data_IF_028885974435
#
_entry.id   IF_028885974435
#
_cell.length_a   1.000
_cell.length_b   1.000
_cell.length_c   1.000
_cell.angle_alpha   90.00
_cell.angle_beta   90.00
_cell.angle_gamma   90.00
#
_symmetry.space_group_name_H-M   'P 1'
#
loop_
_entity.id
_entity.type
_entity.pdbx_description
1 polymer ?
#
# COMPACT_ATOMS: atom_id res chain seq x y z
N UNK A 1 -38.51 23.31 -11.37
CA UNK A 1 -36.62 23.59 -11.60
C UNK A 1 -35.94 23.08 -10.42
N UNK A 2 -35.93 22.03 -10.41
CA UNK A 2 -35.63 21.42 -9.41
C UNK A 2 -34.98 19.72 -9.42
N UNK A 3 -35.20 19.38 -10.48
CA UNK A 3 -35.11 17.38 -11.19
C UNK A 3 -34.09 17.34 -11.76
N UNK A 4 -33.60 17.98 -12.59
CA UNK A 4 -32.28 17.94 -13.54
C UNK A 4 -30.98 17.38 -12.56
N UNK A 5 -30.73 17.69 -10.87
CA UNK A 5 -29.57 17.02 -10.32
C UNK A 5 -29.53 16.01 -9.72
N UNK A 6 -30.19 15.01 -9.58
CA UNK A 6 -30.60 14.04 -9.17
C UNK A 6 -29.64 12.69 -10.30
N UNK A 7 -29.68 12.67 -11.53
CA UNK A 7 -29.49 11.59 -12.45
C UNK A 7 -28.13 11.53 -12.47
N UNK A 8 -26.96 12.95 -12.81
CA UNK A 8 -26.30 12.81 -12.71
C UNK A 8 -25.37 12.16 -11.63
N UNK A 9 -25.87 11.47 -10.54
CA UNK A 9 -25.46 11.32 -9.62
C UNK A 9 -25.02 9.34 -9.71
N UNK A 10 -25.78 8.98 -10.26
CA UNK A 10 -26.18 7.45 -10.51
C UNK A 10 -25.79 6.87 -11.25
N UNK A 11 -24.17 7.47 -12.45
CA UNK A 11 -23.72 6.24 -13.56
C UNK A 11 -21.95 6.79 -13.59
N UNK A 12 -22.11 7.76 -12.15
CA UNK A 12 -20.69 7.79 -11.76
C UNK A 12 -20.01 6.90 -10.48
N UNK A 13 -20.87 6.75 -9.77
CA UNK A 13 -21.18 5.64 -8.46
C UNK A 13 -20.78 4.20 -9.00
N UNK A 14 -21.97 3.91 -10.08
CA UNK A 14 -21.73 2.36 -10.03
C UNK A 14 -20.43 1.75 -10.79
N UNK A 15 -19.57 2.78 -11.88
CA UNK A 15 -18.19 2.50 -12.24
C UNK A 15 -17.47 2.36 -11.29
N UNK A 16 -17.78 2.95 -10.22
CA UNK A 16 -16.81 3.53 -8.68
C UNK A 16 -16.96 2.09 -8.08
N UNK A 17 -18.05 1.59 -7.87
CA UNK A 17 -18.44 0.68 -7.25
C UNK A 17 -17.79 -0.97 -7.75
N UNK A 18 -17.78 -1.06 -8.81
CA UNK A 18 -17.05 -2.20 -9.54
C UNK A 18 -15.73 -2.07 -9.73
N UNK A 19 -14.99 -0.74 -9.96
CA UNK A 19 -13.40 -0.83 -9.27
C UNK A 19 -13.12 -0.94 -7.76
N UNK A 20 -14.08 -0.17 -7.17
CA UNK A 20 -14.09 -0.65 -5.86
C UNK A 20 -13.38 -2.32 -4.87
N UNK A 21 -14.41 -3.32 -5.37
CA UNK A 21 -14.58 -4.24 -5.72
C UNK A 21 -13.27 -5.28 -6.22
N UNK A 22 -12.75 -4.26 -7.16
CA UNK A 22 -11.85 -5.93 -7.50
C UNK A 22 -10.54 -5.06 -7.46
N UNK A 23 -10.47 -3.84 -6.78
CA UNK A 23 -8.85 -3.41 -5.79
C UNK A 23 -9.22 -3.67 -4.71
N UNK A 24 -10.00 -4.08 -4.14
CA UNK A 24 -10.14 -4.93 -2.60
C UNK A 24 -9.84 -6.56 -2.53
N UNK A 25 -10.47 -6.83 -3.84
CA UNK A 25 -10.15 -8.66 -4.28
C UNK A 25 -8.22 -8.60 -4.51
N UNK A 26 -8.03 -7.79 -5.41
CA UNK A 26 -6.76 -7.69 -5.52
C UNK A 26 -5.57 -7.72 -4.61
N UNK A 27 -6.22 -6.47 -3.33
CA UNK A 27 -5.18 -6.08 -2.01
C UNK A 27 -5.17 -7.64 -1.95
N UNK A 28 -6.35 -8.11 -1.42
CA UNK A 28 -6.18 -9.24 -0.20
C UNK A 28 -5.01 -10.89 -1.26
N UNK A 29 -5.41 -10.85 -2.18
CA UNK A 29 -4.80 -11.32 -2.91
C UNK A 29 -3.29 -11.24 -3.15
N UNK A 30 -2.22 -10.16 -3.07
CA UNK A 30 -1.52 -10.10 -3.45
C UNK A 30 -1.31 -10.06 -1.53
N UNK A 31 -1.12 -9.65 -0.57
CA UNK A 31 -1.23 -9.83 0.51
C UNK A 31 -0.53 -11.70 0.76
N UNK A 32 -1.99 -12.64 0.50
CA UNK A 32 -1.74 -13.84 0.37
C UNK A 32 -0.41 -14.81 -0.40
N UNK A 33 -0.27 -13.87 -1.69
CA UNK A 33 0.62 -14.16 -2.83
C UNK A 33 2.09 -14.02 -1.86
N UNK A 34 2.07 -12.68 -1.37
CA UNK A 34 3.15 -12.49 -0.74
C UNK A 34 3.50 -13.14 0.41
N UNK A 35 2.57 -13.51 1.56
CA UNK A 35 3.18 -14.49 2.77
C UNK A 35 3.27 -15.68 1.91
N UNK A 36 2.50 -16.67 1.15
CA UNK A 36 3.42 -17.33 0.25
C UNK A 36 4.74 -17.82 -0.28
N UNK A 37 5.36 -16.45 -1.11
CA UNK A 37 6.27 -16.38 -1.50
C UNK A 37 7.54 -15.95 -0.48
N UNK A 38 7.44 -15.38 0.82
CA UNK A 38 8.15 -15.23 2.04
C UNK A 38 8.52 -16.28 2.88
N UNK A 39 7.20 -17.60 2.76
CA UNK A 39 7.25 -18.90 2.96
C UNK A 39 8.11 -19.81 2.34
N UNK A 40 8.05 -19.84 0.86
CA UNK A 40 8.55 -20.45 0.07
C UNK A 40 10.63 -20.25 0.39
N UNK A 41 10.54 -18.39 0.25
CA UNK A 41 11.90 -18.21 0.15
C UNK A 41 12.77 -18.38 1.49
N UNK A 42 11.77 -18.32 2.73
CA UNK A 42 12.50 -19.06 3.84
C UNK A 42 12.79 -20.16 3.82
N UNK A 43 12.51 -21.40 3.39
CA UNK A 43 11.95 -22.45 2.71
C UNK A 43 13.60 -22.75 1.86
N UNK A 44 13.52 -22.01 0.74
CA UNK A 44 14.61 -22.06 -0.07
C UNK A 44 16.08 -21.65 0.52
N UNK A 45 15.96 -20.98 1.20
CA UNK A 45 17.34 -20.90 1.77
C UNK A 45 17.45 -21.43 2.84
N UNK A 46 16.71 -22.27 3.57
CA UNK A 46 16.77 -23.11 4.85
C UNK A 46 17.49 -24.43 4.15
N UNK A 47 16.90 -25.06 2.93
CA UNK A 47 17.23 -26.04 2.16
C UNK A 47 18.77 -25.79 1.86
N UNK A 48 19.23 -24.49 1.20
CA UNK A 48 20.65 -24.51 0.98
C UNK A 48 21.66 -23.88 1.92
N UNK A 49 21.36 -23.61 2.71
CA UNK A 49 22.23 -23.76 3.85
C UNK A 49 22.27 -25.28 4.77
N UNK A 50 21.01 -26.56 4.32
CA UNK A 50 21.26 -27.54 4.46
C UNK A 50 22.08 -28.51 3.80
N UNK A 51 22.15 -28.48 2.67
CA UNK A 51 22.73 -28.63 1.34
C UNK A 51 23.69 -28.59 1.84
N UNK A 52 24.87 -27.42 1.61
CA UNK A 52 26.12 -27.08 1.63
C UNK A 52 26.78 -27.00 2.93
N UNK A 53 27.52 -28.10 3.33
CA UNK A 53 28.22 -28.79 3.80
C UNK A 53 29.98 -27.95 3.87
N UNK A 54 29.97 -26.82 5.01
CA UNK A 54 31.06 -25.69 4.98
C UNK A 54 32.22 -25.88 4.60
N UNK A 55 33.12 -25.46 3.31
CA UNK A 55 34.24 -25.04 3.26
C UNK A 55 34.45 -23.09 3.77
N UNK A 56 35.54 -23.31 4.70
CA UNK A 56 35.95 -22.26 5.30
C UNK A 56 36.90 -21.42 4.74
N UNK A 57 35.98 -20.85 3.59
CA UNK A 57 36.31 -19.83 2.55
C UNK A 57 35.29 -17.82 3.05
N UNK A 58 36.46 -17.20 3.08
CA UNK A 58 35.89 -15.62 3.33
C UNK A 58 34.77 -15.18 2.01
N UNK A 59 34.81 -15.81 1.16
CA UNK A 59 33.63 -15.26 0.09
C UNK A 59 32.34 -16.21 0.60
N UNK A 60 32.98 -17.18 1.20
CA UNK A 60 31.49 -18.22 1.41
C UNK A 60 30.75 -17.74 2.92
N UNK A 61 31.22 -16.78 3.63
CA UNK A 61 31.09 -16.28 4.74
C UNK A 61 30.00 -15.05 4.41
N UNK A 62 30.31 -14.49 3.56
CA UNK A 62 29.91 -13.22 3.32
C UNK A 62 28.25 -13.78 2.33
N UNK A 63 28.36 -14.94 1.47
CA UNK A 63 27.02 -15.44 0.90
C UNK A 63 26.60 -16.08 2.44
N UNK A 64 26.62 -16.59 3.45
CA UNK A 64 25.94 -17.45 4.46
C UNK A 64 25.14 -16.02 5.16
N UNK A 65 26.30 -15.22 5.56
CA UNK A 65 25.60 -14.09 6.45
C UNK A 65 24.50 -13.20 5.41
N UNK A 66 24.76 -13.37 4.31
CA UNK A 66 23.27 -12.40 3.04
C UNK A 66 22.12 -13.38 3.08
N UNK A 67 22.37 -15.13 3.12
CA UNK A 67 21.82 -16.09 3.51
C UNK A 67 20.52 -15.79 4.84
N UNK A 68 21.07 -15.59 5.77
CA UNK A 68 20.23 -15.43 7.16
C UNK A 68 19.94 -14.02 7.09
N UNK A 69 20.27 -13.06 6.48
CA UNK A 69 19.57 -11.94 6.52
C UNK A 69 18.72 -12.32 5.42
N UNK A 70 18.50 -13.03 4.41
CA UNK A 70 17.46 -13.01 4.05
C UNK A 70 16.22 -13.54 4.59
N UNK A 71 16.06 -14.60 5.45
CA UNK A 71 15.47 -15.47 6.27
C UNK A 71 15.09 -14.37 6.89
N UNK A 72 15.98 -13.47 7.64
CA UNK A 72 15.54 -12.72 8.58
C UNK A 72 14.21 -11.64 8.00
N UNK A 73 14.83 -11.08 6.95
CA UNK A 73 13.66 -10.04 6.69
C UNK A 73 12.38 -10.81 6.00
N UNK A 74 13.01 -12.01 5.50
CA UNK A 74 11.60 -13.10 5.14
C UNK A 74 10.33 -13.15 6.37
N UNK A 75 10.79 -13.30 7.39
CA UNK A 75 10.08 -13.63 8.67
C UNK A 75 9.48 -12.24 8.92
N UNK A 76 10.29 -11.15 8.85
CA UNK A 76 9.78 -9.64 9.44
C UNK A 76 8.84 -9.72 8.39
N UNK A 77 8.86 -9.96 7.27
CA UNK A 77 7.88 -9.41 5.94
C UNK A 77 6.70 -10.50 6.31
N UNK A 78 6.59 -11.43 6.52
CA UNK A 78 5.67 -13.08 6.95
C UNK A 78 4.95 -12.14 8.57
N UNK A 79 5.26 -11.50 9.46
CA UNK A 79 4.80 -11.12 10.38
C UNK A 79 4.02 -9.90 10.16
N UNK A 80 4.46 -8.97 9.44
CA UNK A 80 3.90 -7.80 8.64
C UNK A 80 2.49 -8.08 8.19
N UNK A 81 2.77 -9.42 6.96
CA UNK A 81 1.60 -9.82 6.37
C UNK A 81 0.30 -10.50 6.91
N UNK A 82 0.95 -11.17 8.26
CA UNK A 82 0.16 -11.95 9.23
C UNK A 82 -0.61 -10.98 10.13
N UNK A 83 -0.65 -9.38 9.86
CA UNK A 83 -1.00 -8.66 11.05
C UNK A 83 -0.75 -8.66 12.38
N UNK A 84 -0.01 -9.23 12.88
CA UNK A 84 0.52 -9.68 14.47
C UNK A 84 0.43 -8.75 15.49
N UNK A 85 -0.77 -8.47 16.00
CA UNK A 85 -1.00 -6.99 16.88
C UNK A 85 -0.16 -6.60 17.60
N UNK A 86 0.66 -7.70 18.12
CA UNK A 86 1.62 -7.31 19.37
C UNK A 86 2.96 -6.68 18.32
N UNK A 87 3.00 -7.18 16.99
CA UNK A 87 4.26 -6.19 16.06
C UNK A 87 3.93 -5.28 15.70
N UNK A 88 2.64 -4.95 15.23
CA UNK A 88 2.10 -4.03 14.89
C UNK A 88 2.17 -2.83 16.09
N UNK A 89 1.96 -3.17 17.31
CA UNK A 89 1.99 -1.92 17.99
C UNK A 89 2.99 -1.34 18.28
N UNK A 90 4.00 -2.30 18.50
CA UNK A 90 5.71 -1.93 18.75
C UNK A 90 6.21 -1.41 17.03
N UNK A 91 6.10 -1.27 16.79
CA UNK A 91 6.30 -1.00 15.70
C UNK A 91 4.96 -0.07 14.53
N UNK A 92 4.88 1.02 15.34
CA UNK A 92 3.97 1.80 14.29
C UNK A 92 4.59 2.66 13.09
N UNK A 93 6.11 2.48 13.02
CA UNK A 93 6.62 3.05 11.42
C UNK A 93 6.19 1.62 10.57
N UNK A 94 5.64 0.73 10.81
CA UNK A 94 5.32 -0.46 9.87
C UNK A 94 4.41 0.08 9.17
N UNK A 95 3.43 0.66 10.11
CA UNK A 95 1.82 1.16 9.42
C UNK A 95 1.54 1.75 8.26
N UNK A 96 2.93 2.37 8.04
CA UNK A 96 3.17 3.02 6.70
C UNK A 96 3.24 1.63 5.45
N UNK A 97 1.97 2.06 4.58
CA UNK A 97 2.33 0.90 3.27
C UNK A 97 3.33 1.10 2.73
N UNK A 98 4.20 2.10 2.56
CA UNK A 98 5.64 2.35 2.35
C UNK A 98 6.98 1.53 2.69
N UNK A 99 6.67 1.04 4.13
CA UNK A 99 7.70 0.11 4.22
C UNK A 99 6.99 -1.37 4.25
N UNK A 100 6.10 -1.37 3.93
CA UNK A 100 5.50 -2.79 3.50
C UNK A 100 6.46 -3.09 2.13
N UNK A 101 6.17 -2.31 1.14
CA UNK A 101 7.04 -1.96 -0.41
C UNK A 101 8.18 -2.59 -0.13
N UNK A 102 8.68 -1.17 0.57
CA UNK A 102 10.33 -1.24 0.75
C UNK A 102 11.08 -2.69 1.05
N UNK A 103 10.46 -3.09 2.42
CA UNK A 103 11.22 -4.70 2.62
C UNK A 103 11.19 -5.45 1.44
N UNK A 104 9.72 -5.66 0.53
CA UNK A 104 9.63 -6.73 -0.18
C UNK A 104 10.52 -6.72 -1.64
N UNK A 105 10.51 -5.42 -1.58
CA UNK A 105 11.57 -5.00 -2.70
C UNK A 105 12.97 -5.20 -2.20
N UNK A 106 13.40 -4.76 -1.06
CA UNK A 106 15.04 -5.20 -0.41
C UNK A 106 15.19 -7.03 -0.74
N UNK A 107 14.33 -7.51 -0.08
CA UNK A 107 14.14 -8.97 -0.05
C UNK A 107 14.30 -9.94 -1.69
N UNK A 108 13.78 -8.95 -2.06
CA UNK A 108 13.45 -9.20 -3.72
C UNK A 108 15.36 -9.14 -4.24
N UNK A 109 15.73 -7.71 -3.85
CA UNK A 109 17.44 -7.36 -4.64
C UNK A 109 18.74 -8.08 -3.86
N UNK A 110 18.11 -8.59 -2.16
CA UNK A 110 19.00 -9.74 -1.85
C UNK A 110 18.48 -10.82 -2.51
N UNK A 111 17.72 -11.26 -2.71
CA UNK A 111 17.79 -12.79 -3.36
C UNK A 111 18.26 -12.74 -4.61
N UNK A 112 18.08 -11.49 -5.46
CA UNK A 112 18.81 -11.50 -6.61
C UNK A 112 20.09 -12.00 -6.75
N UNK A 113 20.93 -11.12 -5.29
CA UNK A 113 22.85 -11.24 -5.13
C UNK A 113 22.41 -12.59 -5.07
N UNK A 114 21.67 -13.09 -4.34
CA UNK A 114 22.11 -14.61 -3.83
C UNK A 114 22.19 -15.49 -4.76
N UNK A 115 21.10 -15.08 -6.12
CA UNK A 115 21.16 -16.10 -7.28
C UNK A 115 22.50 -15.81 -8.21
N UNK A 116 23.05 -14.38 -8.37
CA UNK A 116 24.15 -14.41 -8.94
C UNK A 116 25.35 -14.48 -8.98
N UNK A 117 25.10 -14.82 -7.09
CA UNK A 117 26.72 -15.36 -6.73
C UNK A 117 27.08 -17.25 -6.72
N UNK A 118 25.94 -17.66 -6.81
CA UNK A 118 25.86 -19.45 -6.72
C UNK A 118 26.67 -19.80 -7.46
N UNK A 119 27.54 -20.70 -7.30
CA UNK A 119 28.31 -21.78 -8.37
C UNK A 119 27.78 -22.74 -9.61
N UNK A 120 28.95 -23.60 -10.17
CA UNK A 120 28.39 -23.94 -11.16
C UNK A 120 27.79 -25.28 -11.01
N UNK A 121 27.67 -25.71 -10.24
CA UNK A 121 27.00 -27.26 -10.09
C UNK A 121 25.19 -27.14 -10.86
N UNK A 122 24.80 -28.60 -11.61
CA UNK A 122 23.93 -28.72 -12.25
C UNK A 122 22.44 -28.60 -11.14
N UNK A 123 22.55 -29.15 -9.97
CA UNK A 123 21.49 -28.85 -8.82
C UNK A 123 21.26 -27.39 -8.75
N UNK A 124 22.48 -26.33 -8.28
CA UNK A 124 22.24 -24.93 -8.34
C UNK A 124 21.75 -24.64 -9.60
N UNK A 125 21.78 -24.99 -11.04
CA UNK A 125 21.28 -24.45 -12.13
C UNK A 125 20.07 -24.43 -11.87
N UNK A 126 19.09 -25.25 -11.77
CA UNK A 126 17.67 -25.35 -11.58
C UNK A 126 17.14 -24.71 -10.12
N UNK A 127 18.22 -24.57 -9.40
CA UNK A 127 17.63 -23.60 -8.04
C UNK A 127 17.77 -22.35 -8.41
N UNK A 128 18.64 -22.26 -9.23
CA UNK A 128 19.02 -20.33 -9.40
C UNK A 128 17.72 -20.22 -10.19
N UNK A 129 17.43 -20.91 -10.99
CA UNK A 129 16.27 -20.45 -11.90
C UNK A 129 14.91 -19.99 -11.44
N UNK A 130 14.96 -21.23 -10.38
CA UNK A 130 13.23 -21.37 -9.73
C UNK A 130 13.68 -19.77 -8.62
N UNK A 131 14.60 -19.13 -8.36
CA UNK A 131 15.20 -18.50 -7.18
C UNK A 131 14.74 -16.90 -7.88
N UNK A 132 15.64 -16.77 -9.59
CA UNK A 132 15.20 -15.74 -10.46
C UNK A 132 13.98 -15.40 -10.67
N UNK A 133 13.02 -16.22 -11.18
CA UNK A 133 11.87 -16.41 -11.09
C UNK A 133 11.43 -15.73 -10.10
N UNK A 134 11.06 -16.37 -8.63
CA UNK A 134 10.31 -15.73 -7.51
C UNK A 134 11.11 -14.41 -7.35
N UNK A 135 12.36 -14.18 -7.34
CA UNK A 135 12.60 -12.74 -7.44
C UNK A 135 12.12 -11.58 -7.86
N UNK A 136 11.94 -12.51 -9.49
CA UNK A 136 11.39 -11.24 -10.03
C UNK A 136 9.55 -11.22 -9.73
N UNK A 137 9.16 -12.51 -9.76
CA UNK A 137 7.97 -12.14 -9.43
C UNK A 137 7.54 -11.31 -8.00
N UNK A 138 8.35 -11.62 -6.81
CA UNK A 138 8.41 -10.37 -5.83
C UNK A 138 8.34 -9.04 -6.06
N UNK A 139 9.63 -8.98 -6.81
CA UNK A 139 9.86 -7.29 -7.87
C UNK A 139 8.38 -7.02 -8.18
N UNK A 140 7.51 -7.69 -8.81
CA UNK A 140 6.81 -6.97 -9.79
C UNK A 140 5.44 -7.16 -9.15
N UNK A 141 5.34 -7.75 -7.60
CA UNK A 141 4.35 -7.66 -6.50
C UNK A 141 4.22 -6.78 -5.87
N UNK A 142 5.77 -6.64 -5.31
CA UNK A 142 6.30 -4.84 -4.48
C UNK A 142 5.98 -3.74 -5.53
N UNK A 143 6.48 -3.89 -6.94
CA UNK A 143 5.94 -3.01 -7.98
C UNK A 143 4.03 -2.84 -7.99
N UNK A 144 3.72 -3.61 -7.90
CA UNK A 144 1.96 -3.49 -8.17
C UNK A 144 1.37 -2.98 -6.44
N UNK A 145 2.15 -3.08 -5.55
CA UNK A 145 1.39 -2.94 -3.99
C UNK A 145 2.06 -1.41 -4.35
N UNK A 146 3.29 -1.19 -4.42
CA UNK A 146 3.67 0.55 -4.52
C UNK A 146 2.49 1.39 -5.26
N UNK A 147 2.22 0.75 -6.52
CA UNK A 147 1.13 1.47 -7.22
C UNK A 147 0.02 1.62 -6.44
N UNK A 148 -0.55 0.19 -5.94
CA UNK A 148 -1.87 0.07 -4.94
C UNK A 148 -1.77 1.04 -4.20
N UNK A 149 -0.66 1.25 -3.08
CA UNK A 149 -0.32 2.39 -2.06
C UNK A 149 -0.56 3.75 -2.73
N UNK A 150 0.17 4.12 -3.65
CA UNK A 150 -0.09 4.87 -4.41
C UNK A 150 -1.15 5.43 -4.97
N UNK A 151 -1.73 4.92 -5.36
CA UNK A 151 -3.49 4.97 -6.27
C UNK A 151 -4.43 4.75 -4.82
N UNK A 152 -4.45 4.25 -3.97
CA UNK A 152 -5.22 4.28 -2.91
C UNK A 152 -5.26 5.28 -1.64
N UNK A 153 -3.87 6.23 -2.01
CA UNK A 153 -3.69 7.35 -1.11
C UNK A 153 -4.03 8.31 -1.74
N UNK A 154 -3.90 8.44 -3.03
CA UNK A 154 -4.45 9.35 -3.77
C UNK A 154 -5.63 9.37 -3.95
N UNK A 155 -6.44 8.53 -3.85
CA UNK A 155 -8.15 8.24 -4.21
C UNK A 155 -9.02 9.01 -2.55
N UNK A 156 -7.89 8.29 -1.59
CA UNK A 156 -8.59 8.75 -0.41
C UNK A 156 -8.28 10.10 -0.38
N UNK A 157 -7.20 10.89 -0.31
CA UNK A 157 -6.79 11.80 -0.55
C UNK A 157 -7.95 12.67 -1.25
N UNK A 158 -8.20 12.31 -2.33
CA UNK A 158 -9.35 12.88 -3.47
C UNK A 158 -11.07 12.73 -2.50
N UNK A 159 -11.37 11.78 -1.70
CA UNK A 159 -12.37 11.40 -1.31
C UNK A 159 -12.50 12.76 -0.17
N UNK A 160 -11.19 12.80 0.55
CA UNK A 160 -11.43 13.78 1.51
C UNK A 160 -11.24 14.93 1.37
N UNK A 161 -11.01 15.39 -0.05
CA UNK A 161 -10.96 16.56 -0.82
C UNK A 161 -12.45 16.91 -0.76
N UNK A 162 -12.64 15.93 -1.48
CA UNK A 162 -14.67 16.23 -1.97
C UNK A 162 -15.32 16.17 -0.60
N UNK A 163 -15.15 16.09 0.46
CA UNK A 163 -15.76 15.85 1.31
C UNK A 163 -15.64 17.49 2.40
N UNK A 164 -14.81 17.73 2.67
CA UNK A 164 -14.08 19.12 2.67
C UNK A 164 -14.64 20.38 1.90
N UNK A 165 -14.95 20.11 -0.08
CA UNK A 165 -15.37 20.83 -0.28
C UNK A 165 -17.21 20.91 -0.44
N UNK A 166 -17.85 19.79 -0.17
CA UNK A 166 -19.51 20.01 0.53
C UNK A 166 -19.31 20.78 1.95
N UNK A 167 -18.69 20.60 2.96
CA UNK A 167 -18.93 21.45 3.86
C UNK A 167 -18.12 22.45 4.01
N UNK A 168 -17.51 23.41 3.03
CA UNK A 168 -17.60 25.01 3.05
C UNK A 168 -18.44 25.15 1.99
N UNK A 169 -18.95 24.25 0.99
CA UNK A 169 -20.62 25.01 0.51
C UNK A 169 -22.13 25.04 1.36
N UNK A 170 -21.65 23.96 2.49
CA UNK A 170 -22.81 24.52 3.65
C UNK A 170 -22.43 25.80 4.17
N UNK A 171 -21.42 25.82 4.38
CA UNK A 171 -20.88 27.08 5.54
C UNK A 171 -21.00 28.84 4.73
N UNK A 172 -20.87 28.42 3.13
CA UNK A 172 -20.67 29.92 2.31
C UNK A 172 -22.57 29.79 2.07
N UNK A 173 -23.29 28.30 2.19
CA UNK A 173 -24.82 28.87 2.11
C UNK A 173 -25.74 29.53 3.40
N UNK A 174 -25.16 29.17 4.15
CA UNK A 174 -25.48 29.85 5.76
C UNK A 174 -25.26 31.54 5.94
N UNK A 175 -23.91 31.73 5.54
CA UNK A 175 -23.52 32.72 5.28
C UNK A 175 -24.07 34.11 4.46
N UNK A 176 -24.24 33.20 3.51
CA UNK A 176 -25.81 34.36 2.62
C UNK A 176 -26.83 34.70 2.86
N UNK A 177 -27.46 33.60 3.96
CA UNK A 177 -28.41 33.54 4.78
C UNK A 177 -28.33 34.50 5.63
N UNK A 178 -27.18 34.25 6.56
CA UNK A 178 -27.08 35.79 7.96
C UNK A 178 -26.52 36.91 7.39
N UNK A 179 -26.46 36.87 6.14
CA UNK A 179 -26.12 38.58 5.14
C UNK A 179 -27.61 38.74 5.13
N UNK A 180 -28.31 37.86 4.39
CA UNK A 180 -29.86 38.53 3.87
C UNK A 180 -30.74 38.97 5.61
N UNK A 181 -30.42 37.82 6.34
CA UNK A 181 -31.01 38.32 7.67
C UNK A 181 -30.93 40.55 8.17
N UNK A 182 -29.25 40.37 7.74
CA UNK A 182 -28.92 41.78 8.81
C UNK A 182 -29.49 42.96 7.43
N UNK A 183 -29.03 42.56 6.03
CA UNK A 183 -29.79 43.87 5.36
C UNK A 183 -31.27 43.81 5.73
N UNK A 184 -32.07 42.94 5.86
CA UNK A 184 -33.56 43.22 6.37
C UNK A 184 -33.73 43.83 7.30
N UNK A 185 -32.97 43.83 8.21
CA UNK A 185 -32.92 45.01 9.59
C UNK A 185 -32.54 45.94 9.24
N UNK A 186 -31.76 46.43 8.73
CA UNK A 186 -30.91 48.00 8.34
C UNK A 186 -32.04 48.60 7.08
N UNK A 187 -32.78 47.64 6.80
CA UNK A 187 -33.71 48.32 5.72
C UNK A 187 -35.08 48.46 6.57
N UNK A 188 -35.34 47.61 7.42
CA UNK A 188 -36.33 48.11 8.41
C UNK A 188 -36.06 49.21 9.29
N UNK A 189 -34.76 49.80 10.14
CA UNK A 189 -34.97 50.81 10.73
C UNK A 189 -34.58 52.53 10.04
N UNK A 190 -34.23 51.78 8.48
CA UNK A 190 -34.04 52.76 7.40
C UNK A 190 -35.67 53.52 7.01
N UNK A 191 -36.26 52.65 6.86
CA UNK A 191 -37.78 52.55 6.87
C UNK A 191 -38.91 53.38 7.97
N UNK A 192 -38.03 53.21 8.79
CA UNK A 192 -39.37 53.92 10.12
C UNK A 192 -37.82 55.34 10.29
N UNK A 193 -36.84 55.24 10.06
CA UNK A 193 -36.37 56.65 10.05
C UNK A 193 -36.51 58.02 8.94
N UNK A 194 -37.28 57.16 8.05
CA UNK A 194 -37.53 57.78 6.71
C UNK A 194 -38.71 58.52 6.74
N UNK A 195 -39.77 57.86 8.00
CA UNK A 195 -41.45 58.20 7.46
C UNK A 195 -41.35 59.06 8.97
N UNK A 196 -40.29 59.85 9.72
CA UNK A 196 -40.21 60.86 10.44
C UNK A 196 -40.00 62.27 9.46
#
# INVERSE_FOLDING_TARGET
MALDVEEGKGEAQDSSKGKHRCFAGCSRLLNTITALCSLLCIVACGLAIAVDPEDRNLHSLIEQALRLWGIFFGVVILLVETEWEWFLASARHFDSWIWRGAFLAFESLLTLEITNVAGSSELHKSLRLYRIVAAVSLLCCSGLYVLGGILCFGRRKQVRRHARRETERQKVQENLLALERQREELKGLLAVYSND
#
